data_IF_818980691350
#
_entry.id   IF_818980691350
#
_cell.length_a   1.000
_cell.length_b   1.000
_cell.length_c   1.000
_cell.angle_alpha   90.00
_cell.angle_beta   90.00
_cell.angle_gamma   90.00
#
_symmetry.space_group_name_H-M   'P 1'
#
loop_
_entity.id
_entity.type
_entity.pdbx_description
1 polymer ?
#
# COMPACT_ATOMS: atom_id res chain seq x y z
N UNK A 1 25.67 6.36 -4.48
CA UNK A 1 26.05 5.32 -5.13
C UNK A 1 25.36 4.71 -6.44
N UNK A 2 25.81 4.49 -7.86
CA UNK A 2 25.06 4.63 -8.74
C UNK A 2 23.94 3.60 -8.73
N UNK A 3 24.15 2.30 -7.49
CA UNK A 3 23.20 1.76 -7.81
C UNK A 3 21.74 2.06 -6.62
N UNK A 4 21.81 3.00 -5.84
CA UNK A 4 20.84 3.38 -5.09
C UNK A 4 19.90 4.21 -5.68
N UNK A 5 18.44 4.00 -4.76
CA UNK A 5 17.41 4.15 -5.69
C UNK A 5 16.95 5.59 -6.18
N UNK A 6 17.72 6.33 -5.28
CA UNK A 6 17.47 7.75 -5.62
C UNK A 6 17.80 7.43 -7.23
N UNK A 7 19.03 7.79 -7.13
CA UNK A 7 19.86 7.83 -9.12
C UNK A 7 18.51 6.68 -10.18
N UNK A 8 18.76 5.56 -9.78
CA UNK A 8 17.90 4.40 -10.64
C UNK A 8 16.50 5.47 -11.03
N UNK A 9 16.07 6.19 -9.92
CA UNK A 9 14.61 6.39 -10.10
C UNK A 9 15.08 7.73 -10.82
N UNK A 10 15.99 8.57 -10.98
CA UNK A 10 16.20 9.12 -12.07
C UNK A 10 16.78 9.26 -13.49
N UNK A 11 16.95 8.36 -13.10
CA UNK A 11 16.82 7.42 -14.71
C UNK A 11 16.00 6.56 -15.41
N UNK A 12 15.28 6.15 -14.63
CA UNK A 12 13.71 5.26 -15.15
C UNK A 12 12.93 6.78 -15.55
N UNK A 13 12.74 7.96 -14.86
CA UNK A 13 12.07 8.89 -15.22
C UNK A 13 12.21 9.78 -16.00
N UNK A 14 13.60 9.58 -16.39
CA UNK A 14 14.00 10.76 -17.77
C UNK A 14 13.71 10.51 -18.98
N UNK A 15 12.88 9.46 -19.48
CA UNK A 15 12.39 9.36 -20.66
C UNK A 15 10.98 10.32 -20.35
N UNK A 16 10.29 10.64 -19.47
CA UNK A 16 9.08 11.36 -19.46
C UNK A 16 9.38 12.73 -19.42
N UNK A 17 9.94 13.90 -20.40
CA UNK A 17 10.04 15.19 -20.92
C UNK A 17 8.44 15.51 -21.36
N UNK A 18 8.61 16.84 -21.27
CA UNK A 18 7.28 17.25 -21.72
C UNK A 18 6.50 17.43 -22.89
N UNK A 19 7.32 17.18 -23.69
CA UNK A 19 6.60 16.26 -24.96
C UNK A 19 6.26 15.09 -25.50
N UNK A 20 6.91 14.28 -24.48
CA UNK A 20 6.71 13.11 -24.63
C UNK A 20 4.85 12.78 -23.89
N UNK A 21 4.63 13.80 -23.05
CA UNK A 21 3.40 13.77 -22.20
C UNK A 21 2.54 14.43 -23.00
N UNK A 22 3.04 15.39 -23.68
CA UNK A 22 2.31 15.62 -24.84
C UNK A 22 1.69 15.33 -25.53
N UNK A 23 2.51 14.12 -25.90
CA UNK A 23 2.69 13.45 -27.21
C UNK A 23 1.19 12.28 -26.28
N UNK A 24 1.35 11.61 -25.72
CA UNK A 24 0.88 10.23 -25.09
C UNK A 24 -0.55 11.18 -24.66
N UNK A 25 -0.26 12.24 -23.22
CA UNK A 25 -1.39 12.41 -22.75
C UNK A 25 -2.29 13.61 -23.29
N UNK A 26 -2.00 14.12 -24.39
CA UNK A 26 -2.77 15.29 -25.12
C UNK A 26 -3.19 16.55 -24.38
N UNK A 27 -2.36 16.60 -22.92
CA UNK A 27 -2.29 17.63 -22.47
C UNK A 27 -1.51 18.88 -22.92
N UNK A 28 -1.74 20.03 -23.36
CA UNK A 28 -1.10 20.90 -23.65
C UNK A 28 0.60 21.18 -22.74
N UNK A 29 1.48 21.60 -23.71
CA UNK A 29 2.83 21.51 -22.88
C UNK A 29 2.84 23.01 -21.59
N UNK A 30 2.09 24.12 -21.90
CA UNK A 30 2.25 24.67 -21.47
C UNK A 30 1.08 24.55 -20.00
N UNK A 31 -0.11 23.85 -20.02
CA UNK A 31 -0.68 23.52 -18.93
C UNK A 31 -0.35 22.42 -18.41
N UNK A 32 0.38 21.50 -18.47
CA UNK A 32 1.16 20.53 -17.77
C UNK A 32 2.57 20.77 -17.05
N UNK A 33 2.94 22.18 -18.12
CA UNK A 33 3.82 23.13 -17.11
C UNK A 33 3.66 23.67 -15.55
N UNK A 34 2.70 24.29 -15.94
CA UNK A 34 1.77 25.23 -14.87
C UNK A 34 1.57 24.21 -13.53
N UNK A 35 0.95 23.06 -13.90
CA UNK A 35 0.46 21.83 -12.80
C UNK A 35 2.08 21.61 -12.28
N UNK A 36 2.74 21.34 -12.92
CA UNK A 36 4.09 21.06 -12.13
C UNK A 36 4.78 22.21 -11.30
N UNK A 37 4.41 23.52 -12.00
CA UNK A 37 5.08 24.57 -11.22
C UNK A 37 4.38 24.70 -9.66
N UNK A 38 2.88 24.74 -9.65
CA UNK A 38 1.97 24.71 -8.68
C UNK A 38 2.05 23.66 -7.54
N UNK A 39 2.62 22.11 -8.15
CA UNK A 39 2.92 20.74 -6.96
C UNK A 39 4.37 21.29 -6.65
N UNK A 40 5.61 21.74 -7.57
CA UNK A 40 6.95 21.87 -7.23
C UNK A 40 7.11 22.61 -5.70
N UNK A 41 6.01 24.17 -6.06
CA UNK A 41 5.84 24.52 -4.73
C UNK A 41 6.26 24.28 -3.68
N UNK A 42 5.10 23.45 -3.23
CA UNK A 42 4.80 22.38 -2.41
C UNK A 42 6.07 21.40 -1.82
N UNK A 43 7.02 21.72 -2.24
CA UNK A 43 8.61 20.46 -1.88
C UNK A 43 8.81 21.73 -0.50
N UNK A 44 8.44 22.83 -0.48
CA UNK A 44 9.04 24.26 0.53
C UNK A 44 8.46 23.43 2.14
N UNK A 45 8.96 23.07 2.81
CA UNK A 45 8.45 22.21 4.22
C UNK A 45 7.32 23.23 4.89
N UNK A 46 6.76 24.35 4.73
CA UNK A 46 5.81 25.14 5.12
C UNK A 46 4.37 25.01 4.14
N UNK A 47 4.83 24.65 2.96
CA UNK A 47 3.70 24.12 2.00
C UNK A 47 3.38 22.40 1.97
N UNK A 48 1.82 22.32 1.68
CA UNK A 48 1.90 20.53 1.47
C UNK A 48 0.48 20.80 0.24
N UNK A 49 0.97 20.07 -0.87
CA UNK A 49 -0.14 19.56 -1.53
C UNK A 49 -0.74 18.06 -1.33
N UNK A 50 -1.82 18.09 -1.39
CA UNK A 50 -3.20 16.78 -0.71
C UNK A 50 -3.72 16.45 -2.20
N UNK A 51 -3.43 15.23 -2.25
CA UNK A 51 -4.08 14.52 -3.42
C UNK A 51 -5.41 13.75 -3.41
N UNK A 52 -6.77 14.42 -4.17
CA UNK A 52 -7.64 13.61 -3.79
C UNK A 52 -8.01 12.77 -5.10
N UNK A 53 -7.83 11.73 -4.99
CA UNK A 53 -8.64 10.76 -6.20
C UNK A 53 -9.35 9.42 -5.83
N UNK A 54 -9.94 8.84 -6.67
CA UNK A 54 -10.32 7.32 -6.43
C UNK A 54 -10.73 6.86 -7.75
N UNK A 55 -11.67 6.87 -8.37
CA UNK A 55 -12.02 5.99 -9.56
C UNK A 55 -10.74 6.05 -10.82
N UNK A 56 -10.98 7.41 -11.48
CA UNK A 56 -10.16 7.85 -12.38
C UNK A 56 -8.36 7.25 -12.54
N UNK A 57 -8.04 6.50 -11.59
CA UNK A 57 -6.92 5.98 -11.83
C UNK A 57 -6.81 4.37 -11.43
N UNK A 58 -7.68 4.13 -10.31
CA UNK A 58 -7.93 2.80 -9.86
C UNK A 58 -8.56 1.61 -11.04
N UNK A 59 -9.43 1.76 -12.14
CA UNK A 59 -10.19 1.15 -12.93
C UNK A 59 -8.62 1.33 -13.77
N UNK A 60 -8.09 1.00 -14.55
CA UNK A 60 -7.01 1.26 -15.14
C UNK A 60 -6.40 -0.89 -14.87
N UNK A 61 -5.60 -1.35 -16.28
CA UNK A 61 -4.83 -2.51 -16.05
C UNK A 61 -3.51 -2.02 -15.31
N UNK A 62 -3.35 -0.59 -15.42
CA UNK A 62 -1.73 0.25 -15.13
C UNK A 62 -2.23 0.73 -13.26
N UNK A 63 -4.36 0.21 -12.88
CA UNK A 63 -4.74 1.51 -12.09
C UNK A 63 -3.43 1.27 -10.66
N UNK A 64 -2.73 0.27 -9.63
CA UNK A 64 -2.07 0.51 -9.25
C UNK A 64 -0.89 1.67 -9.50
N UNK A 65 -0.21 1.39 -10.47
CA UNK A 65 0.63 1.57 -11.04
C UNK A 65 0.84 3.62 -11.04
N UNK A 66 -0.59 4.07 -11.74
CA UNK A 66 -1.06 5.24 -11.35
C UNK A 66 -0.82 5.74 -9.84
N UNK A 67 -0.96 4.90 -8.69
CA UNK A 67 -1.12 5.54 -7.32
C UNK A 67 0.22 5.67 -7.10
N UNK A 68 0.94 4.77 -7.40
CA UNK A 68 2.18 4.96 -6.90
C UNK A 68 2.87 5.78 -7.23
N UNK A 69 3.39 6.17 -8.63
CA UNK A 69 3.71 7.63 -9.10
C UNK A 69 3.39 8.80 -8.49
N UNK A 70 1.77 8.57 -8.07
CA UNK A 70 1.28 10.30 -7.30
C UNK A 70 2.05 9.44 -5.65
N UNK A 71 2.06 8.55 -4.81
CA UNK A 71 2.31 8.11 -3.81
C UNK A 71 3.75 8.50 -3.52
N UNK A 72 5.19 8.44 -4.94
CA UNK A 72 6.26 8.72 -5.01
C UNK A 72 6.17 10.39 -4.98
N UNK A 73 5.68 10.99 -6.01
CA UNK A 73 5.41 12.14 -6.02
C UNK A 73 5.44 13.15 -4.72
N UNK A 74 4.66 12.57 -3.87
CA UNK A 74 4.18 13.12 -2.15
C UNK A 74 5.74 12.77 -1.35
N UNK A 75 5.75 11.58 -1.36
CA UNK A 75 7.42 11.34 -0.90
C UNK A 75 8.44 12.64 -1.26
N UNK A 76 8.51 12.68 -2.12
CA UNK A 76 9.79 13.28 -3.03
C UNK A 76 9.66 14.77 -2.48
N UNK A 77 8.21 15.52 -2.42
CA UNK A 77 7.75 16.86 -1.74
C UNK A 77 7.94 16.67 -0.11
N UNK A 78 7.98 15.80 0.14
CA UNK A 78 7.66 15.62 2.22
C UNK A 78 6.46 15.82 2.27
N UNK A 79 5.48 15.67 1.58
CA UNK A 79 3.86 15.62 2.09
C UNK A 79 3.37 14.71 3.14
N UNK A 80 3.51 13.44 2.92
CA UNK A 80 3.25 12.66 3.73
C UNK A 80 2.89 12.73 5.56
N UNK A 81 2.21 12.58 5.85
CA UNK A 81 2.18 12.89 7.35
C UNK A 81 1.83 14.64 8.21
N UNK A 82 1.79 15.25 7.27
CA UNK A 82 1.12 16.55 7.13
C UNK A 82 0.03 17.12 6.97
N UNK A 83 -0.54 17.71 7.88
CA UNK A 83 -2.09 18.47 8.00
C UNK A 83 -2.17 19.04 6.76
N UNK A 84 -2.87 19.01 6.03
CA UNK A 84 -3.11 19.79 4.47
C UNK A 84 -2.53 18.95 3.52
N UNK A 85 -1.76 17.44 4.06
CA UNK A 85 -0.84 17.08 2.63
C UNK A 85 -1.44 15.60 2.75
N UNK A 86 -0.62 14.51 2.64
CA UNK A 86 -0.95 13.17 2.47
C UNK A 86 -1.57 12.59 0.92
N UNK A 87 -2.03 11.73 1.15
CA UNK A 87 -2.68 10.70 0.03
C UNK A 87 -4.40 10.55 0.60
N UNK A 88 -5.46 11.47 -0.07
CA UNK A 88 -6.68 11.14 -0.28
C UNK A 88 -7.59 10.27 -0.68
N UNK A 89 -7.18 9.02 -0.85
CA UNK A 89 -8.00 7.59 -1.03
C UNK A 89 -9.38 7.92 -1.08
N UNK A 90 -9.96 8.66 -1.97
CA UNK A 90 -11.62 9.17 -1.01
C UNK A 90 -12.41 7.39 -1.61
N UNK A 91 -12.88 7.31 -0.78
CA UNK A 91 -13.82 5.60 -0.64
C UNK A 91 -14.94 5.79 -1.28
N UNK A 92 -15.75 4.76 -1.74
CA UNK A 92 -16.99 4.88 -2.54
C UNK A 92 -18.38 4.58 -1.68
N UNK A 93 -18.62 3.63 -1.62
CA UNK A 93 -19.56 2.87 -0.50
C UNK A 93 -19.48 3.67 0.86
N UNK A 94 -20.41 3.82 1.63
CA UNK A 94 -19.93 3.97 3.43
C UNK A 94 -19.49 3.30 3.98
N UNK A 95 -19.47 2.12 4.14
CA UNK A 95 -18.48 1.31 4.54
C UNK A 95 -17.58 -0.16 3.74
N UNK A 96 -17.31 0.24 2.29
CA UNK A 96 -16.41 -0.44 1.58
C UNK A 96 -15.18 -0.57 2.58
N UNK A 97 -14.44 0.31 3.09
CA UNK A 97 -13.59 0.22 4.38
C UNK A 97 -13.79 -0.94 5.30
N UNK A 98 -15.05 -1.24 6.02
CA UNK A 98 -15.45 -1.78 7.15
C UNK A 98 -15.45 -2.90 6.21
N UNK A 99 -15.87 -3.33 5.22
CA UNK A 99 -15.74 -4.73 4.41
C UNK A 99 -14.38 -4.98 3.89
N UNK A 100 -13.20 -4.22 3.84
CA UNK A 100 -11.90 -4.16 3.47
C UNK A 100 -11.30 -4.96 4.84
N UNK A 101 -11.92 -4.33 5.79
CA UNK A 101 -10.82 -4.08 6.98
C UNK A 101 -11.46 -5.68 7.85
N UNK A 102 -12.48 -5.90 7.21
CA UNK A 102 -13.04 -7.44 7.80
C UNK A 102 -12.57 -8.34 7.00
N UNK A 103 -12.10 -8.16 5.83
CA UNK A 103 -11.70 -8.83 5.12
C UNK A 103 -12.47 -9.98 3.58
N UNK A 104 -13.39 -9.23 3.70
CA UNK A 104 -14.01 -9.66 2.83
C UNK A 104 -13.79 -9.69 1.18
N UNK A 105 -12.61 -10.06 0.87
CA UNK A 105 -12.04 -10.34 -0.47
C UNK A 105 -11.56 -11.68 -0.51
N UNK A 106 -10.98 -12.35 -1.10
CA UNK A 106 -11.29 -13.73 -1.72
C UNK A 106 -9.92 -14.84 -1.27
N UNK A 107 -9.15 -13.46 -0.54
CA UNK A 107 -8.12 -14.51 -0.17
C UNK A 107 -7.82 -13.44 1.38
N UNK A 108 -9.02 -12.92 1.36
CA UNK A 108 -8.29 -12.23 3.02
C UNK A 108 -9.10 -12.76 4.25
N UNK A 109 -8.20 -12.33 5.76
CA UNK A 109 -9.01 -12.74 6.37
C UNK A 109 -9.55 -11.13 7.87
N UNK A 110 -9.64 -10.92 8.34
CA UNK A 110 -10.44 -9.88 9.29
C UNK A 110 -8.87 -9.02 9.64
N UNK A 111 -8.84 -7.80 9.32
CA UNK A 111 -7.33 -7.40 9.85
C UNK A 111 -6.24 -7.24 9.26
N UNK A 112 -6.49 -7.24 7.43
CA UNK A 112 -5.52 -7.44 6.45
C UNK A 112 -4.73 -8.40 6.38
N UNK A 113 -4.97 -9.66 7.31
CA UNK A 113 -4.49 -10.81 7.20
C UNK A 113 -4.79 -11.60 6.34
N UNK A 114 -4.26 -12.80 5.86
CA UNK A 114 -4.30 -13.72 4.38
C UNK A 114 -4.90 -14.86 4.91
N UNK A 115 -5.57 -16.00 4.59
CA UNK A 115 -5.88 -17.16 4.29
C UNK A 115 -4.80 -17.82 3.56
N UNK A 116 -4.36 -19.20 3.95
CA UNK A 116 -3.33 -19.72 3.99
C UNK A 116 -3.17 -20.60 2.54
N UNK A 117 -2.57 -20.42 2.02
CA UNK A 117 -2.09 -20.90 0.44
C UNK A 117 -2.23 -22.27 0.96
N UNK A 118 -2.46 -23.14 -0.23
CA UNK A 118 -2.14 -25.23 -0.56
C UNK A 118 -1.25 -25.31 -0.12
N UNK A 119 -0.03 -24.53 -0.38
CA UNK A 119 1.16 -24.76 -0.30
C UNK A 119 1.98 -24.98 1.54
N UNK A 120 0.99 -24.16 2.20
CA UNK A 120 1.36 -23.60 3.40
C UNK A 120 0.90 -24.79 4.26
N UNK A 121 1.29 -25.64 4.05
CA UNK A 121 0.82 -27.43 4.43
C UNK A 121 0.37 -27.34 6.09
N UNK A 122 1.16 -26.38 6.39
CA UNK A 122 1.22 -26.26 8.26
C UNK A 122 1.29 -25.20 8.75
N UNK A 123 1.19 -24.74 10.05
CA UNK A 123 0.55 -23.38 10.69
C UNK A 123 2.27 -22.60 10.44
N UNK A 124 3.13 -23.33 11.09
CA UNK A 124 4.59 -22.57 11.55
C UNK A 124 4.66 -21.97 9.75
N UNK A 125 5.14 -22.91 8.75
CA UNK A 125 4.64 -22.34 7.28
C UNK A 125 4.40 -20.82 6.77
N UNK A 126 2.98 -21.21 7.21
CA UNK A 126 1.80 -19.96 7.09
C UNK A 126 2.35 -18.92 7.85
N UNK A 127 2.68 -18.75 8.91
CA UNK A 127 3.20 -17.46 9.98
C UNK A 127 4.22 -17.30 9.61
N UNK A 128 5.26 -17.92 9.41
CA UNK A 128 6.38 -17.04 9.08
C UNK A 128 6.48 -16.66 7.06
N UNK A 129 6.01 -17.19 6.64
CA UNK A 129 5.26 -16.46 5.20
C UNK A 129 5.25 -15.20 5.53
N UNK A 130 4.47 -15.23 6.17
CA UNK A 130 3.18 -13.89 6.83
C UNK A 130 3.89 -12.65 7.84
N UNK A 131 5.11 -13.09 8.73
CA UNK A 131 5.55 -13.00 9.65
C UNK A 131 7.33 -11.96 8.89
N UNK A 132 6.86 -10.99 8.45
CA UNK A 132 8.06 -10.10 7.72
C UNK A 132 9.30 -10.10 8.92
N UNK A 133 10.46 -10.28 8.42
CA UNK A 133 12.14 -9.82 9.30
C UNK A 133 12.29 -8.52 8.85
N UNK A 134 12.36 -7.34 10.21
CA UNK A 134 12.92 -6.18 9.50
C UNK A 134 14.04 -6.49 8.72
N UNK A 135 14.04 -5.62 7.68
CA UNK A 135 15.02 -5.09 6.67
C UNK A 135 16.49 -4.50 7.29
N UNK A 136 16.27 -3.25 8.10
CA UNK A 136 16.97 -2.06 8.88
C UNK A 136 16.63 -2.84 10.12
N UNK A 137 18.32 -2.36 10.65
CA UNK A 137 17.88 -2.47 12.32
C UNK A 137 17.30 -1.11 12.88
N UNK A 138 16.78 -0.95 14.15
CA UNK A 138 15.87 0.04 14.83
C UNK A 138 14.95 0.61 13.88
N UNK A 139 14.02 -0.54 13.65
CA UNK A 139 12.80 -0.71 12.83
C UNK A 139 11.33 -1.40 13.70
N UNK A 140 10.60 -0.44 13.91
CA UNK A 140 9.44 -1.10 14.54
C UNK A 140 8.47 -2.23 14.23
N UNK A 141 8.57 -2.46 12.80
CA UNK A 141 8.56 -3.85 11.97
C UNK A 141 7.02 -4.28 12.95
N UNK A 142 6.04 -3.69 13.27
CA UNK A 142 4.83 -4.20 13.75
C UNK A 142 4.20 -5.17 13.18
N UNK A 143 4.57 -5.62 11.63
CA UNK A 143 3.39 -6.81 11.81
C UNK A 143 4.73 -8.17 11.70
N UNK A 144 5.69 -7.91 12.52
CA UNK A 144 6.04 -9.00 13.32
C UNK A 144 5.47 -9.46 14.26
N UNK A 145 4.45 -8.72 14.96
CA UNK A 145 3.46 -9.35 15.34
C UNK A 145 2.20 -10.25 15.20
N UNK A 146 2.30 -10.60 13.59
CA UNK A 146 1.14 -11.26 13.00
C UNK A 146 1.11 -12.32 13.55
N UNK A 147 1.58 -13.69 14.28
CA UNK A 147 1.28 -14.36 14.88
C UNK A 147 0.38 -14.15 16.23
N UNK A 148 0.40 -13.36 17.05
CA UNK A 148 -0.41 -12.70 18.40
C UNK A 148 -1.87 -12.39 17.73
N UNK A 149 -2.24 -11.80 16.41
CA UNK A 149 -3.57 -11.23 15.56
C UNK A 149 -3.89 -12.59 14.80
N UNK A 150 -3.23 -13.15 14.23
CA UNK A 150 -3.66 -14.86 13.93
C UNK A 150 -4.13 -15.93 14.73
N UNK A 151 -3.82 -15.91 15.87
CA UNK A 151 -4.15 -16.75 17.08
C UNK A 151 -5.05 -16.00 17.91
N UNK A 152 -5.43 -14.65 17.81
CA UNK A 152 -6.45 -14.23 18.75
C UNK A 152 -7.74 -14.12 17.92
N UNK A 153 -7.51 -13.97 16.49
CA UNK A 153 -8.46 -14.04 15.62
C UNK A 153 -9.41 -15.56 15.89
N UNK A 154 -8.40 -16.84 15.50
CA UNK A 154 -8.85 -18.36 15.76
C UNK A 154 -9.31 -18.40 17.03
N UNK A 155 -9.11 -18.07 18.18
CA UNK A 155 -9.93 -17.86 18.96
C UNK A 155 -11.04 -17.47 18.97
N UNK A 156 -11.43 -16.38 18.67
CA UNK A 156 -12.38 -15.39 17.68
C UNK A 156 -13.87 -16.07 17.53
N UNK A 157 -13.01 -16.86 16.30
CA UNK A 157 -13.79 -17.71 15.62
C UNK A 157 -13.82 -19.23 16.51
N UNK A 158 -13.08 -19.90 16.48
CA UNK A 158 -13.42 -21.38 17.13
C UNK A 158 -13.41 -21.18 18.86
N UNK A 159 -13.60 -20.18 19.58
CA UNK A 159 -13.22 -20.66 20.88
C UNK A 159 -12.41 -21.71 21.52
N UNK A 160 -13.28 -22.42 22.68
CA UNK A 160 -12.51 -23.05 23.13
C UNK A 160 -12.17 -24.75 22.34
N UNK A 161 -12.15 -24.48 21.14
CA UNK A 161 -11.80 -25.48 19.87
C UNK A 161 -10.40 -25.18 19.23
N UNK A 162 -10.15 -24.01 19.60
CA UNK A 162 -8.81 -23.68 19.38
C UNK A 162 -8.04 -23.33 20.02
N UNK A 163 -6.65 -24.81 20.14
CA UNK A 163 -6.23 -25.34 21.53
C UNK A 163 -4.57 -24.99 20.15
N UNK A 164 -3.48 -25.02 21.12
CA UNK A 164 -2.39 -25.60 20.93
C UNK A 164 -1.68 -26.48 19.66
N UNK A 165 -2.42 -27.97 20.39
CA UNK A 165 -2.07 -29.09 20.31
C UNK A 165 -3.00 -29.26 19.09
N UNK A 166 -3.63 -28.21 18.10
CA UNK A 166 -4.36 -28.94 17.28
C UNK A 166 -4.09 -27.29 16.17
N UNK A 167 -2.86 -26.86 16.86
CA UNK A 167 -2.23 -25.44 15.46
C UNK A 167 -3.74 -24.77 15.51
N UNK A 168 -4.17 -24.54 16.33
CA UNK A 168 -5.57 -23.26 16.92
C UNK A 168 -6.68 -23.67 15.72
N UNK A 169 -6.79 -24.73 14.95
CA UNK A 169 -7.73 -25.08 14.10
C UNK A 169 -7.23 -24.44 12.90
N UNK A 170 -5.95 -24.17 12.44
CA UNK A 170 -5.72 -23.96 11.11
C UNK A 170 -5.85 -24.51 9.98
N UNK A 171 -6.60 -25.80 10.08
CA UNK A 171 -6.38 -26.51 8.84
C UNK A 171 -8.19 -26.94 8.81
N UNK A 172 -8.72 -25.81 9.32
CA UNK A 172 -10.62 -25.73 9.24
C UNK A 172 -10.74 -24.66 8.38
N UNK A 173 -9.72 -23.50 8.04
CA UNK A 173 -9.53 -22.49 7.22
C UNK A 173 -9.33 -23.39 5.94
N UNK A 174 -9.95 -22.36 4.76
CA UNK A 174 -10.16 -22.88 3.41
C UNK A 174 -9.17 -23.05 2.49
#
# INVERSE_FOLDING_TARGET
HARCVWNLLKQHDSRYAPDVVENICATPKDAFLRVCEYIAETSAHDKTASFLYALGWTQHSVGAQNIRTMAMIQLLLGNMGMAGGGVNALRGHSNIQGLTDLGLLSQSLPGYMTLPSEKQTDLQTYLTANTPKPLLEGQVNYWGNYPKFFVSMMKAFFGDKATAENSWGFDWLP
#
